data_IF_582222572225
#
_entry.id   IF_582222572225
#
_cell.length_a   1.000
_cell.length_b   1.000
_cell.length_c   1.000
_cell.angle_alpha   90.00
_cell.angle_beta   90.00
_cell.angle_gamma   90.00
#
_symmetry.space_group_name_H-M   'P 1'
#
loop_
_entity.id
_entity.type
_entity.pdbx_description
1 polymer ?
#
# COMPACT_ATOMS: atom_id res chain seq x y z
N UNK A 1 -23.00 -4.30 -16.01
CA UNK A 1 -21.81 -4.67 -16.85
C UNK A 1 -21.29 -2.98 -17.29
N UNK A 2 -21.52 -1.85 -16.69
CA UNK A 2 -20.85 -0.61 -17.00
C UNK A 2 -19.87 -0.38 -15.99
N UNK A 3 -20.11 -1.20 -14.83
CA UNK A 3 -19.12 -0.47 -13.43
C UNK A 3 -17.60 -1.40 -13.27
N UNK A 4 -17.24 -2.53 -14.14
CA UNK A 4 -16.14 -3.23 -14.44
C UNK A 4 -15.16 -2.57 -14.47
N UNK A 5 -14.71 -1.39 -15.94
CA UNK A 5 -13.90 -0.89 -16.41
C UNK A 5 -13.26 0.13 -15.24
N UNK A 6 -14.36 0.97 -14.66
CA UNK A 6 -13.85 1.78 -13.98
C UNK A 6 -13.29 1.05 -12.67
N UNK A 7 -13.80 0.39 -12.15
CA UNK A 7 -13.40 -0.17 -11.51
C UNK A 7 -12.07 -0.98 -11.03
N UNK A 8 -11.85 -1.65 -12.27
CA UNK A 8 -10.17 -1.74 -12.93
C UNK A 8 -9.34 -0.59 -12.91
N UNK A 9 -9.76 0.47 -13.80
CA UNK A 9 -8.82 1.14 -13.78
C UNK A 9 -8.38 1.82 -12.30
N UNK A 10 -9.23 2.17 -11.44
CA UNK A 10 -9.32 2.67 -9.90
C UNK A 10 -7.94 1.64 -9.91
N UNK A 11 -8.57 0.64 -9.37
CA UNK A 11 -7.60 -0.41 -8.74
C UNK A 11 -5.78 -0.39 -9.25
N UNK A 12 -6.29 -0.25 -10.96
CA UNK A 12 -4.35 -0.12 -11.51
C UNK A 12 -3.79 1.01 -10.66
N UNK A 13 -4.48 2.28 -11.06
CA UNK A 13 -4.03 3.39 -10.99
C UNK A 13 -3.85 3.71 -8.95
N UNK A 14 -4.19 2.92 -7.85
CA UNK A 14 -4.11 2.97 -6.70
C UNK A 14 -2.77 1.90 -6.77
N UNK A 15 -2.46 1.19 -7.36
CA UNK A 15 -1.59 0.09 -7.82
C UNK A 15 -0.40 0.61 -8.02
N UNK A 16 -0.44 1.70 -9.22
CA UNK A 16 0.64 2.71 -9.28
C UNK A 16 0.77 3.52 -9.00
N UNK A 17 -0.16 4.53 -8.21
CA UNK A 17 0.55 5.21 -7.82
C UNK A 17 0.74 4.95 -5.93
N UNK A 18 0.54 3.74 -5.41
CA UNK A 18 1.22 3.43 -3.88
C UNK A 18 2.50 3.14 -4.44
N UNK A 19 2.22 2.05 -5.59
CA UNK A 19 4.00 1.82 -5.34
C UNK A 19 5.20 2.97 -6.26
N UNK A 20 4.57 3.76 -6.74
CA UNK A 20 5.64 4.73 -7.29
C UNK A 20 5.94 5.81 -6.70
N UNK A 21 5.11 5.68 -5.15
CA UNK A 21 5.15 6.54 -3.84
C UNK A 21 6.30 5.47 -3.57
N UNK A 22 5.88 4.44 -2.93
CA UNK A 22 6.45 4.01 -2.30
C UNK A 22 8.65 3.58 -2.85
N UNK A 23 7.95 3.48 -4.19
CA UNK A 23 9.91 3.44 -4.62
C UNK A 23 10.49 4.89 -4.64
N UNK A 24 9.37 5.93 -4.71
CA UNK A 24 10.19 7.36 -3.96
C UNK A 24 11.12 7.33 -2.50
N UNK A 25 9.87 7.00 -1.69
CA UNK A 25 10.51 6.97 -0.45
C UNK A 25 11.52 5.71 0.22
N UNK A 26 11.11 4.16 -0.82
CA UNK A 26 12.18 3.70 -1.02
C UNK A 26 13.92 4.17 -0.82
N UNK A 27 13.36 5.07 -1.91
CA UNK A 27 14.69 5.52 -2.95
C UNK A 27 15.64 6.40 -1.55
N UNK A 28 14.70 7.31 -0.98
CA UNK A 28 14.93 7.95 0.00
C UNK A 28 15.73 7.72 1.43
N UNK A 29 15.03 6.18 1.52
CA UNK A 29 15.83 5.53 2.21
C UNK A 29 16.64 4.80 2.16
N UNK A 30 17.42 4.69 1.09
CA UNK A 30 18.51 4.16 0.74
C UNK A 30 19.49 4.88 0.49
N UNK A 31 18.89 6.32 0.15
CA UNK A 31 20.12 7.22 0.24
C UNK A 31 20.59 7.46 1.87
N UNK A 32 19.75 8.24 2.52
CA UNK A 32 19.85 8.82 3.84
C UNK A 32 20.35 7.88 4.81
N UNK A 33 19.78 5.91 4.48
CA UNK A 33 19.65 5.50 5.50
C UNK A 33 19.73 5.33 7.34
N UNK A 34 18.61 6.55 7.11
CA UNK A 34 18.14 6.62 8.69
C UNK A 34 16.98 5.85 8.74
N UNK A 35 17.18 5.46 10.28
CA UNK A 35 15.82 4.37 10.97
C UNK A 35 14.43 5.26 11.11
N UNK A 36 14.58 6.66 10.83
CA UNK A 36 13.01 7.67 10.31
C UNK A 36 12.83 6.80 9.10
N UNK A 37 13.75 7.35 7.79
CA UNK A 37 13.08 6.68 6.79
C UNK A 37 12.75 5.55 6.33
N UNK A 38 13.43 4.61 7.46
CA UNK A 38 13.12 2.87 7.13
C UNK A 38 11.71 2.76 7.43
N UNK A 39 11.43 3.46 8.63
CA UNK A 39 9.54 3.08 9.18
C UNK A 39 8.48 4.06 8.40
N UNK A 40 8.93 4.57 7.59
CA UNK A 40 8.23 5.47 6.26
C UNK A 40 7.97 4.51 5.51
N UNK A 41 9.38 3.91 5.06
CA UNK A 41 9.35 3.21 3.58
C UNK A 41 8.58 1.91 4.71
N UNK A 42 8.66 0.93 5.44
CA UNK A 42 7.83 0.50 5.76
C UNK A 42 6.56 0.59 5.75
N UNK A 43 5.39 1.94 6.36
CA UNK A 43 4.27 2.09 6.07
C UNK A 43 4.13 2.37 4.44
N UNK A 44 4.36 3.08 3.65
CA UNK A 44 4.02 2.97 2.43
C UNK A 44 4.13 1.43 2.02
N UNK A 45 5.04 0.40 1.96
CA UNK A 45 5.21 -0.61 1.94
C UNK A 45 4.28 -1.51 2.04
N UNK A 46 3.62 -1.56 3.30
CA UNK A 46 2.20 -2.14 3.88
C UNK A 46 1.12 -1.86 2.81
N UNK A 47 1.13 -0.11 2.59
CA UNK A 47 -0.06 0.27 1.82
C UNK A 47 0.12 -0.41 0.06
N UNK A 48 1.43 -0.09 -0.33
CA UNK A 48 1.51 -1.01 -1.92
C UNK A 48 1.37 -2.73 -2.02
N UNK A 49 1.85 -3.50 -0.84
CA UNK A 49 1.41 -4.30 -0.89
C UNK A 49 -0.32 -5.02 -0.76
N UNK A 50 -0.40 -4.07 0.59
CA UNK A 50 -2.14 -4.41 0.45
C UNK A 50 -2.97 -3.52 -0.97
N UNK A 51 -2.34 -2.91 -1.38
CA UNK A 51 -3.02 -2.51 -2.99
C UNK A 51 -3.04 -3.47 -3.95
N UNK A 52 -1.90 -3.96 -4.29
CA UNK A 52 -0.86 -5.09 -4.78
C UNK A 52 -1.80 -6.25 -4.55
N UNK A 53 -2.15 -7.08 -3.11
CA UNK A 53 -2.92 -8.33 -3.31
C UNK A 53 -4.13 -8.05 -4.00
N UNK A 54 -5.05 -7.00 -4.36
CA UNK A 54 -5.92 -7.22 -4.95
C UNK A 54 -6.12 -7.08 -6.28
N UNK A 55 -4.43 -6.83 -6.84
CA UNK A 55 -5.05 -7.15 -8.43
C UNK A 55 -5.19 -8.66 -8.81
N UNK A 56 -5.11 -9.83 -8.33
CA UNK A 56 -5.40 -10.78 -8.79
C UNK A 56 -6.70 -11.17 -8.85
N UNK A 57 -7.62 -10.33 -7.92
CA UNK A 57 -9.50 -10.42 -8.14
C UNK A 57 -9.41 -9.70 -9.47
N UNK A 58 -8.91 -9.38 -10.59
CA UNK A 58 -9.02 -9.01 -11.54
C UNK A 58 -8.76 -9.85 -12.45
N UNK A 59 -7.96 -10.58 -12.60
CA UNK A 59 -7.83 -11.55 -13.38
C UNK A 59 -8.39 -13.08 -12.98
N UNK A 60 -8.57 -13.31 -11.87
CA UNK A 60 -8.84 -14.91 -11.48
C UNK A 60 -10.40 -14.35 -10.84
N UNK A 61 -11.29 -14.73 -11.33
CA UNK A 61 -12.80 -14.85 -10.64
C UNK A 61 -12.94 -15.67 -9.68
N UNK A 62 -12.34 -17.01 -9.26
CA UNK A 62 -12.21 -17.95 -7.95
C UNK A 62 -11.35 -16.78 -7.19
N UNK A 63 -10.56 -15.82 -6.92
CA UNK A 63 -9.56 -15.10 -6.35
C UNK A 63 -10.52 -14.18 -5.57
N UNK A 64 -11.12 -13.63 -4.58
CA UNK A 64 -11.78 -12.87 -3.88
C UNK A 64 -11.00 -13.17 -2.57
N UNK A 65 -10.08 -11.84 -2.53
CA UNK A 65 -9.09 -11.83 -0.82
C UNK A 65 -10.62 -11.42 -0.09
N UNK A 66 -11.35 -12.47 0.77
CA UNK A 66 -12.36 -11.80 1.65
C UNK A 66 -11.12 -11.05 2.87
N UNK A 67 -10.76 -10.32 2.89
CA UNK A 67 -10.22 -9.97 3.98
C UNK A 67 -11.57 -8.78 4.38
N UNK A 68 -12.16 -9.40 5.98
CA UNK A 68 -12.85 -8.59 6.64
C UNK A 68 -12.82 -7.12 6.65
N UNK A 69 -13.91 -6.07 7.19
CA UNK A 69 -13.51 -4.87 7.04
C UNK A 69 -12.59 -4.20 7.90
N UNK A 70 -12.48 -4.74 9.08
CA UNK A 70 -11.85 -4.66 10.30
C UNK A 70 -10.57 -4.97 9.95
N UNK A 71 -10.28 -5.88 8.95
CA UNK A 71 -8.60 -6.34 8.83
C UNK A 71 -8.01 -5.42 8.01
N UNK A 72 -9.27 -4.90 6.74
CA UNK A 72 -8.44 -4.15 6.04
C UNK A 72 -8.16 -2.19 6.91
N UNK A 73 -8.68 -2.24 8.09
CA UNK A 73 -8.46 -1.30 8.79
C UNK A 73 -6.91 -1.18 9.62
N UNK A 74 -7.22 -2.09 10.10
CA UNK A 74 -5.88 -3.00 10.54
C UNK A 74 -4.80 -2.91 10.26
N UNK A 75 -5.05 -3.31 8.91
CA UNK A 75 -3.50 -3.27 7.92
C UNK A 75 -3.56 -1.55 7.64
N UNK A 76 -4.42 -0.68 7.43
CA UNK A 76 -3.93 0.84 7.32
C UNK A 76 -3.85 1.63 8.71
N UNK A 77 -4.16 1.11 9.82
CA UNK A 77 -3.71 1.93 10.72
C UNK A 77 -2.14 1.39 11.16
N UNK A 78 -2.16 0.22 10.92
CA UNK A 78 -0.69 -0.38 11.28
C UNK A 78 0.53 0.32 10.10
N UNK A 79 0.05 0.34 8.78
CA UNK A 79 0.93 1.32 7.96
C UNK A 79 0.91 2.93 8.10
N UNK A 80 -0.24 3.75 8.95
CA UNK A 80 0.00 4.58 9.23
C UNK A 80 0.88 4.91 10.93
N UNK A 81 1.09 3.72 12.05
CA UNK A 81 1.28 4.14 12.98
C UNK A 81 2.82 3.65 12.62
N UNK A 82 3.71 2.88 11.57
CA UNK A 82 4.57 3.47 11.08
C UNK A 82 5.56 4.23 10.45
N UNK A 83 4.48 5.08 9.84
CA UNK A 83 4.93 6.10 9.27
C UNK A 83 4.52 7.46 10.50
N UNK A 84 3.75 7.71 11.09
CA UNK A 84 3.33 8.33 12.75
C UNK A 84 5.15 8.28 13.12
N UNK A 85 5.86 6.65 13.11
CA UNK A 85 6.79 6.75 14.07
C UNK A 85 7.99 7.16 13.56
N UNK A 86 8.24 6.84 12.23
CA UNK A 86 8.97 7.36 11.22
C UNK A 86 8.96 9.07 10.95
N UNK A 87 8.06 9.91 11.43
CA UNK A 87 7.81 11.25 11.28
C UNK A 87 8.07 11.79 13.21
N UNK A 88 7.61 10.89 13.64
CA UNK A 88 7.65 11.90 15.33
C UNK A 88 9.35 11.04 16.10
N UNK A 89 10.07 10.12 14.93
CA UNK A 89 11.08 9.78 15.93
C UNK A 89 12.60 10.93 15.65
N UNK A 90 12.47 11.44 16.48
CA UNK A 90 13.86 12.42 16.72
C UNK A 90 15.39 11.80 16.52
#
# INVERSE_FOLDING_TARGET
MHIEILDLIIRVLLVLATGFLFAIILKAYLRVRNSKMFFIAIGFGIFFIHALAYIPEIFIEEYRLAIPANAHLVIHLTALIFIAVGMFKD
#
